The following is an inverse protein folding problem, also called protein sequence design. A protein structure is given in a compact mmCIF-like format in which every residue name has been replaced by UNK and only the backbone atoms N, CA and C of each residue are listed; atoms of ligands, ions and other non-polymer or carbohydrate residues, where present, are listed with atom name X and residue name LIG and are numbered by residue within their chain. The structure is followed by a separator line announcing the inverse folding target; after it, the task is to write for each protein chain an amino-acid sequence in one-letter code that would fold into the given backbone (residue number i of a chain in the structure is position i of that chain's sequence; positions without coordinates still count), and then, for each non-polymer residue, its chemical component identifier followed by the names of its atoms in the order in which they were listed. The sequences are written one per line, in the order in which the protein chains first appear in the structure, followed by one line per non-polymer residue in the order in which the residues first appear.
data_IF_338427327302
#
_entry.id   IF_338427327302
#
_cell.length_a   1.000
_cell.length_b   1.000
_cell.length_c   1.000
_cell.angle_alpha   90.00
_cell.angle_beta   90.00
_cell.angle_gamma   90.00
#
_symmetry.space_group_name_H-M   'P 1'
#
loop_
_entity.id
_entity.type
_entity.pdbx_description
1 polymer ?
#
# COMPACT_ATOMS: atom_id res chain seq x y z
N UNK A 1 -5.35 -17.80 6.98
CA UNK A 1 -4.62 -16.32 6.96
C UNK A 1 -3.10 -16.73 7.31
N UNK A 2 -2.71 -16.07 5.48
CA UNK A 2 -0.98 -15.53 6.12
C UNK A 2 -0.86 -15.04 7.12
N UNK A 3 0.18 -14.72 7.33
CA UNK A 3 0.43 -13.46 8.21
C UNK A 3 0.94 -12.36 7.77
N UNK A 4 0.31 -10.99 8.10
CA UNK A 4 0.25 -10.24 7.10
C UNK A 4 1.53 -9.70 7.17
N UNK A 5 2.11 -9.18 6.13
CA UNK A 5 3.61 -8.32 5.85
C UNK A 5 3.90 -7.20 6.66
N UNK A 6 4.91 -7.56 7.62
CA UNK A 6 5.33 -5.77 9.03
C UNK A 6 6.13 -5.09 7.81
N UNK A 7 5.86 -4.28 7.73
CA UNK A 7 7.16 -3.05 7.02
C UNK A 7 7.69 -2.08 7.78
N UNK A 8 8.45 -1.82 8.24
CA UNK A 8 9.33 -0.58 9.21
C UNK A 8 9.57 0.47 7.97
N UNK A 9 8.82 1.25 8.03
CA UNK A 9 9.14 2.74 7.14
C UNK A 9 9.43 4.15 7.95
N UNK A 10 10.21 4.55 7.63
CA UNK A 10 10.68 6.14 8.10
C UNK A 10 9.40 7.17 7.14
N UNK A 11 9.28 7.90 7.32
CA UNK A 11 8.51 9.09 7.39
C UNK A 11 8.73 10.56 8.05
N UNK A 12 9.59 11.82 7.26
CA UNK A 12 9.42 12.71 8.37
C UNK A 12 10.35 12.00 9.36
N UNK A 13 11.35 11.02 9.70
CA UNK A 13 11.97 11.14 10.71
C UNK A 13 11.20 10.29 11.78
N UNK A 14 10.05 9.99 11.55
CA UNK A 14 8.95 9.05 11.76
C UNK A 14 8.91 7.50 11.80
N UNK A 15 9.12 6.89 12.56
CA UNK A 15 9.38 5.50 12.08
C UNK A 15 7.82 4.66 12.27
N UNK A 16 7.05 4.42 11.85
CA UNK A 16 5.76 3.73 11.56
C UNK A 16 6.28 2.24 10.89
N UNK A 17 5.40 1.10 11.91
CA UNK A 17 5.18 -0.66 11.84
C UNK A 17 4.24 -0.43 10.67
N UNK A 18 4.05 -0.64 9.94
CA UNK A 18 3.06 -0.60 8.82
C UNK A 18 2.96 -2.37 8.17
N UNK A 19 1.61 -2.66 8.86
CA UNK A 19 1.40 -3.98 8.43
C UNK A 19 0.22 -4.11 6.79
N UNK A 20 0.82 -4.62 5.94
CA UNK A 20 0.36 -4.89 4.48
C UNK A 20 -1.01 -5.49 4.82
N UNK A 21 -2.14 -4.93 4.60
CA UNK A 21 -3.77 -5.72 4.39
C UNK A 21 -3.73 -5.85 3.07
N UNK A 22 -3.00 -6.95 2.51
CA UNK A 22 -3.70 -7.67 1.24
C UNK A 22 -4.78 -7.89 1.07
N UNK A 23 -5.43 -6.92 -0.12
CA UNK A 23 -7.01 -7.69 -0.70
C UNK A 23 -6.29 -7.55 -2.47
N UNK A 24 -5.54 -8.69 -2.45
CA UNK A 24 -5.62 -8.94 -4.02
C UNK A 24 -7.39 -9.36 -4.62
N UNK A 25 -8.10 -9.12 -4.40
CA UNK A 25 -9.47 -9.15 -5.00
C UNK A 25 -8.82 -8.84 -6.95
N UNK A 26 -8.60 -9.63 -7.65
CA UNK A 26 -7.91 -9.93 -8.89
C UNK A 26 -8.83 -10.28 -9.25
N UNK A 27 -9.23 -8.75 -9.70
CA UNK A 27 -10.43 -8.59 -11.03
C UNK A 27 -9.34 -7.99 -11.88
N UNK A 28 -9.57 -8.63 -12.89
CA UNK A 28 -8.41 -8.58 -14.19
C UNK A 28 -8.12 -7.22 -14.65
N UNK A 29 -6.71 -7.43 -14.08
CA UNK A 29 -5.76 -6.12 -14.23
C UNK A 29 -6.02 -5.11 -12.95
N UNK A 30 -6.48 -5.50 -11.86
CA UNK A 30 -6.32 -4.46 -10.91
C UNK A 30 -6.08 -4.85 -9.77
N UNK A 31 -5.06 -4.10 -9.23
CA UNK A 31 -4.41 -4.36 -7.97
C UNK A 31 -5.13 -3.77 -6.75
N UNK A 32 -5.51 -3.88 -5.58
CA UNK A 32 -5.81 -3.28 -4.09
C UNK A 32 -4.66 -3.62 -3.46
N UNK A 33 -4.35 -2.84 -2.64
CA UNK A 33 -3.66 -3.13 -1.40
C UNK A 33 -3.94 -2.16 -0.05
N UNK A 34 -4.00 -2.50 0.89
CA UNK A 34 -4.06 -1.49 2.23
C UNK A 34 -3.28 -1.77 3.13
N UNK A 35 -2.54 -0.60 3.71
CA UNK A 35 -1.33 -0.44 4.30
C UNK A 35 -2.14 0.10 5.95
N UNK A 36 -2.28 -0.38 7.03
CA UNK A 36 -2.59 0.01 8.63
C UNK A 36 -1.21 0.57 8.86
N UNK A 37 -1.24 1.56 9.39
CA UNK A 37 -0.23 2.33 9.90
C UNK A 37 -0.33 2.43 11.80
N UNK A 38 -1.43 2.34 11.88
CA UNK A 38 -2.30 2.12 13.10
C UNK A 38 -3.86 1.55 13.36
N UNK A 39 -4.25 1.31 14.34
CA UNK A 39 -5.19 1.34 14.65
C UNK A 39 -6.70 2.22 13.76
N UNK A 40 -6.37 3.37 13.63
CA UNK A 40 -7.16 4.48 13.09
C UNK A 40 -6.80 4.88 12.21
N UNK A 41 -5.38 4.95 11.46
CA UNK A 41 -4.75 5.33 9.83
C UNK A 41 -4.55 3.98 9.05
N UNK A 42 -5.40 4.44 8.18
CA UNK A 42 -5.39 3.34 6.77
C UNK A 42 -4.92 4.39 5.66
N UNK A 43 -3.93 3.27 5.01
CA UNK A 43 -4.06 4.23 3.66
C UNK A 43 -4.43 3.01 2.50
N UNK A 44 -5.14 2.97 1.35
CA UNK A 44 -5.24 2.46 0.64
C UNK A 44 -4.60 2.77 -1.09
N UNK A 45 -3.92 1.89 -1.50
CA UNK A 45 -3.50 2.01 -2.75
C UNK A 45 -4.45 1.11 -3.96
N UNK A 46 -4.38 1.69 -5.23
CA UNK A 46 -5.12 1.14 -6.27
C UNK A 46 -3.93 1.14 -7.33
N UNK A 47 -4.10 0.05 -8.35
CA UNK A 47 -3.00 0.38 -9.57
C UNK A 47 -3.67 -0.74 -10.66
N UNK A 48 -4.01 0.04 -11.97
CA UNK A 48 -4.98 -0.93 -13.02
C UNK A 48 -3.32 -1.49 -13.64
N UNK A 49 -3.16 -2.57 -14.24
CA UNK A 49 -2.31 -2.92 -15.10
C UNK A 49 -1.74 -2.14 -16.01
N UNK A 50 0.05 -1.70 -16.06
CA UNK A 50 1.05 -0.64 -16.59
C UNK A 50 0.39 0.75 -16.08
N UNK A 51 -0.43 0.79 -15.60
CA UNK A 51 -0.54 2.00 -14.28
C UNK A 51 0.67 2.56 -12.99
N UNK A 52 -0.15 3.66 -13.00
CA UNK A 52 0.81 4.16 -11.72
C UNK A 52 0.39 3.47 -10.78
N UNK A 53 0.35 3.70 -9.19
CA UNK A 53 -0.27 3.61 -8.07
C UNK A 53 -1.04 4.50 -7.48
N UNK A 54 -2.48 4.53 -7.15
CA UNK A 54 -2.86 5.48 -6.48
C UNK A 54 -3.70 5.72 -5.40
N UNK A 55 -3.43 6.74 -4.34
CA UNK A 55 -4.29 6.36 -3.48
C UNK A 55 -6.08 6.53 -3.77
N UNK A 56 -7.01 5.24 -3.00
CA UNK A 56 -7.85 4.65 -3.80
C UNK A 56 -9.00 6.29 -3.11
N UNK A 57 -8.99 7.01 -1.94
CA UNK A 57 -9.70 8.41 -1.92
C UNK A 57 -8.78 9.29 -1.62
N UNK A 58 -7.99 9.55 -2.32
CA UNK A 58 -7.47 11.20 -2.20
C UNK A 58 -6.81 11.61 -3.61
N UNK A 59 -6.69 12.89 -3.95
CA UNK A 59 -5.88 13.76 -5.25
C UNK A 59 -4.30 13.53 -5.32
N UNK A 60 -3.29 13.54 -3.90
CA UNK A 60 -1.91 13.53 -3.57
C UNK A 60 -1.40 12.18 -4.19
N UNK A 61 -1.22 12.15 -5.13
CA UNK A 61 -0.10 10.65 -5.19
C UNK A 61 1.45 10.43 -4.55
N UNK A 62 1.73 11.16 -4.04
CA UNK A 62 3.37 11.14 -3.28
C UNK A 62 3.34 9.75 -2.67
N UNK A 63 2.53 9.80 -1.71
CA UNK A 63 2.97 8.58 -1.22
C UNK A 63 2.19 7.56 -1.52
N UNK A 64 1.44 7.09 -2.48
CA UNK A 64 0.74 5.98 -3.18
C UNK A 64 2.03 5.47 -4.22
N UNK A 65 3.25 6.44 -4.88
CA UNK A 65 4.26 5.72 -5.26
C UNK A 65 5.18 4.96 -4.87
N UNK A 66 5.69 5.81 -3.85
CA UNK A 66 6.49 5.16 -2.60
C UNK A 66 5.84 3.63 -2.17
N UNK A 67 4.72 3.33 -1.46
CA UNK A 67 3.91 2.24 -1.40
C UNK A 67 3.73 1.48 -2.51
N UNK A 68 3.82 1.55 -3.85
CA UNK A 68 3.32 0.84 -4.13
C UNK A 68 5.08 0.40 -4.77
N UNK A 69 5.81 1.01 -5.06
CA UNK A 69 7.13 0.84 -5.13
C UNK A 69 7.82 -0.49 -4.28
N UNK A 70 7.09 -0.90 -3.02
CA UNK A 70 7.72 -1.49 -2.20
C UNK A 70 7.05 -2.94 -2.31
N UNK A 71 5.44 -2.39 -3.19
CA UNK A 71 4.83 -3.72 -3.14
C UNK A 71 4.95 -4.49 -4.65
N UNK A 72 5.55 -3.34 -5.55
CA UNK A 72 6.48 -4.30 -6.74
C UNK A 72 7.83 -5.03 -6.46
N UNK A 73 8.46 -4.21 -5.25
CA UNK A 73 9.67 -5.27 -4.89
C UNK A 73 9.66 -6.32 -4.11
N UNK A 74 7.98 -6.88 -3.43
CA UNK A 74 7.56 -8.07 -2.67
C UNK A 74 8.18 -9.29 -3.30
N UNK A 75 8.52 -10.31 -3.21
CA UNK A 75 8.58 -11.66 -3.87
C UNK A 75 7.49 -12.25 -4.01
#
# INVERSE_FOLDING_TARGET
MEKPDILNLTFNNTEYNIEIIGNVDKIDGFYYYSFKFDDNHFITISKYDDEKWQIVSMSTNSIAEKLGKIIDQMP
#
